data_IF_597280138188
#
_entry.id   IF_597280138188
#
_cell.length_a   1.000
_cell.length_b   1.000
_cell.length_c   1.000
_cell.angle_alpha   90.00
_cell.angle_beta   90.00
_cell.angle_gamma   90.00
#
_symmetry.space_group_name_H-M   'P 1'
#
loop_
_entity.id
_entity.type
_entity.pdbx_description
1 polymer ?
#
# COMPACT_ATOMS: atom_id res chain seq x y z
N UNK A 1 -11.67 5.56 -11.26
CA UNK A 1 -11.08 5.01 -9.98
C UNK A 1 -11.29 5.99 -8.92
N UNK A 2 -11.91 5.90 -7.42
CA UNK A 2 -11.60 6.33 -6.40
C UNK A 2 -9.95 6.54 -5.56
N UNK A 3 -9.61 7.22 -5.98
CA UNK A 3 -7.79 7.50 -5.49
C UNK A 3 -8.02 7.75 -4.01
N UNK A 4 -7.95 7.07 -3.29
CA UNK A 4 -7.72 7.15 -1.64
C UNK A 4 -6.29 7.77 -1.07
N UNK A 5 -6.32 8.83 -0.75
CA UNK A 5 -5.12 9.53 -0.55
C UNK A 5 -4.64 8.98 0.73
N UNK A 6 -3.34 8.23 0.71
CA UNK A 6 -2.50 8.11 2.08
C UNK A 6 -1.82 8.72 3.00
N UNK A 7 -2.60 8.90 4.05
CA UNK A 7 -1.97 9.79 4.93
C UNK A 7 -0.55 9.72 5.23
N UNK A 8 0.62 10.57 5.66
CA UNK A 8 1.91 10.55 5.91
C UNK A 8 2.27 9.44 6.30
N UNK A 9 2.06 8.68 7.61
CA UNK A 9 1.91 7.11 8.17
C UNK A 9 2.49 6.32 7.08
N UNK A 10 1.06 6.07 6.27
CA UNK A 10 1.09 5.03 5.58
C UNK A 10 1.86 5.35 4.07
N UNK A 11 2.27 6.41 3.77
CA UNK A 11 3.29 7.22 2.96
C UNK A 11 4.63 6.74 3.22
N UNK A 12 4.73 7.18 4.34
CA UNK A 12 6.05 6.47 4.75
C UNK A 12 6.36 4.60 4.93
N UNK A 13 5.13 3.92 5.30
CA UNK A 13 5.22 2.71 5.13
C UNK A 13 5.28 2.11 3.57
N UNK A 14 4.83 2.56 2.65
CA UNK A 14 4.45 2.41 1.15
C UNK A 14 6.00 2.34 0.71
N UNK A 15 6.69 3.82 1.41
CA UNK A 15 8.27 4.29 0.54
C UNK A 15 9.14 3.02 1.18
N UNK A 16 8.82 1.92 2.21
CA UNK A 16 10.01 0.89 2.41
C UNK A 16 9.47 -0.44 2.10
N UNK A 17 8.46 -0.53 1.07
CA UNK A 17 7.91 -1.55 0.36
C UNK A 17 8.92 -1.72 -1.07
N UNK A 18 9.43 -3.21 -1.29
CA UNK A 18 9.98 -3.32 -2.03
C UNK A 18 9.31 -4.01 -3.55
N UNK A 19 9.86 -3.51 -4.75
CA UNK A 19 8.73 -3.61 -5.97
C UNK A 19 9.15 -5.41 -5.97
N UNK A 20 7.74 -5.91 -6.71
CA UNK A 20 7.69 -6.99 -6.72
C UNK A 20 7.66 -8.10 -6.13
N UNK A 21 7.00 -7.57 -4.49
CA UNK A 21 7.68 -8.54 -3.43
C UNK A 21 6.15 -8.87 -2.98
N UNK A 22 5.27 -9.89 -2.29
CA UNK A 22 4.50 -9.79 -2.01
C UNK A 22 4.28 -9.37 -0.45
N UNK A 23 2.95 -8.90 0.27
CA UNK A 23 3.05 -8.22 0.84
C UNK A 23 2.47 -8.40 1.96
N UNK A 24 2.49 -8.71 3.15
CA UNK A 24 1.25 -8.94 4.44
C UNK A 24 1.14 -7.61 5.24
N UNK A 25 -0.14 -7.06 5.45
CA UNK A 25 -0.55 -6.16 5.62
C UNK A 25 -1.42 -6.83 7.20
N UNK A 26 -0.74 -6.46 8.25
CA UNK A 26 -1.34 -6.75 9.61
C UNK A 26 -2.11 -6.03 10.17
N UNK A 27 -3.41 -5.94 10.39
CA UNK A 27 -4.82 -5.06 11.09
C UNK A 27 -4.57 -3.98 10.15
N UNK A 28 -4.65 -4.23 9.13
CA UNK A 28 -4.96 -3.32 7.97
C UNK A 28 -6.41 -2.58 8.53
N UNK A 29 -6.12 -0.94 8.07
CA UNK A 29 -7.30 0.13 8.13
C UNK A 29 -7.57 0.27 6.87
N UNK A 30 -8.62 -0.69 6.39
CA UNK A 30 -9.83 -0.41 5.39
C UNK A 30 -9.11 -0.82 3.86
N UNK A 31 -8.15 -1.48 4.16
CA UNK A 31 -7.13 -1.97 3.26
C UNK A 31 -6.30 -0.85 1.98
N UNK A 32 -6.17 0.42 2.60
CA UNK A 32 -5.68 1.19 1.94
C UNK A 32 -4.75 1.46 1.30
N UNK A 33 -3.68 0.71 2.12
CA UNK A 33 -1.94 0.62 1.73
C UNK A 33 -1.92 -0.51 0.82
N UNK A 34 -2.51 -1.71 1.28
CA UNK A 34 -2.13 -2.43 0.25
C UNK A 34 -2.79 -2.70 -1.36
N UNK A 35 -4.25 -2.16 -1.15
CA UNK A 35 -4.87 -1.79 -2.38
C UNK A 35 -4.36 -0.61 -3.57
N UNK A 36 -3.59 0.42 -2.56
CA UNK A 36 -2.98 1.23 -3.29
C UNK A 36 -2.13 0.63 -4.36
N UNK A 37 -0.55 0.10 -3.72
CA UNK A 37 0.28 -0.99 -3.61
C UNK A 37 0.42 -1.92 -4.97
N UNK A 38 -0.95 -2.50 -5.19
CA UNK A 38 -1.34 -3.25 -5.94
C UNK A 38 -2.09 -2.98 -7.10
N UNK A 39 -2.52 -1.45 -6.97
CA UNK A 39 -3.07 -1.28 -8.22
C UNK A 39 -1.80 -0.07 -8.71
N UNK A 40 -0.48 0.48 -8.21
CA UNK A 40 0.55 1.25 -8.95
C UNK A 40 1.21 -0.38 -9.27
N UNK A 41 1.19 -1.74 -9.29
CA UNK A 41 2.02 -2.60 -9.94
C UNK A 41 3.07 -3.03 -9.26
N UNK A 42 3.05 -2.86 -7.67
CA UNK A 42 4.12 -2.58 -7.03
C UNK A 42 4.42 -3.35 -5.98
N UNK A 43 3.33 -4.51 -5.88
CA UNK A 43 3.26 -5.81 -5.02
C UNK A 43 2.56 -6.51 -5.98
N UNK A 44 2.66 -8.38 -5.75
CA UNK A 44 2.25 -8.73 -6.24
C UNK A 44 0.68 -9.38 -5.70
#
# INVERSE_FOLDING_TARGET
>A
MVSIPLDARLKLCASFVREGTRLADVGTDHAYLPVKLAAEGKIL
#
